data_IF_675783150035
#
_entry.id   IF_675783150035
#
_cell.length_a   1.000
_cell.length_b   1.000
_cell.length_c   1.000
_cell.angle_alpha   90.00
_cell.angle_beta   90.00
_cell.angle_gamma   90.00
#
_symmetry.space_group_name_H-M   'P 1'
#
loop_
_entity.id
_entity.type
_entity.pdbx_description
1 polymer ?
#
# COMPACT_ATOMS: atom_id res chain seq x y z
N UNK A 1 -54.97 11.63 28.01
CA UNK A 1 -53.64 12.10 28.42
C UNK A 1 -52.73 10.51 28.98
N UNK A 2 -52.23 11.10 27.81
CA UNK A 2 -50.89 9.72 27.72
C UNK A 2 -49.71 10.77 27.86
N UNK A 3 -48.43 9.69 28.76
CA UNK A 3 -47.64 10.67 28.86
C UNK A 3 -46.04 9.84 28.10
N UNK A 4 -45.35 11.63 27.81
CA UNK A 4 -44.45 11.45 27.00
C UNK A 4 -43.02 10.50 27.61
N UNK A 5 -42.90 9.54 26.99
CA UNK A 5 -41.61 8.72 26.70
C UNK A 5 -40.50 9.69 26.28
N UNK A 6 -39.83 10.70 27.05
CA UNK A 6 -38.59 11.45 26.74
C UNK A 6 -37.56 10.30 26.20
N UNK A 7 -37.26 10.19 24.88
CA UNK A 7 -35.68 8.75 24.89
C UNK A 7 -34.71 9.62 24.54
N UNK A 8 -34.27 9.03 26.01
CA UNK A 8 -32.63 9.69 26.38
C UNK A 8 -31.87 8.84 25.61
N UNK A 9 -31.27 9.47 23.87
CA UNK A 9 -30.47 9.38 23.50
C UNK A 9 -28.99 9.04 24.39
N UNK A 10 -28.21 7.89 24.78
CA UNK A 10 -27.00 7.60 25.22
C UNK A 10 -26.04 8.51 24.38
N UNK A 11 -25.37 9.07 24.95
CA UNK A 11 -23.91 9.91 24.11
C UNK A 11 -23.01 8.57 23.82
N UNK A 12 -22.90 8.90 22.43
CA UNK A 12 -21.72 7.93 22.42
C UNK A 12 -20.61 8.89 22.34
N UNK A 13 -19.49 7.83 23.73
CA UNK A 13 -18.07 8.44 23.72
C UNK A 13 -17.72 8.45 22.69
N UNK A 14 -17.49 9.58 22.09
CA UNK A 14 -16.31 9.43 20.80
C UNK A 14 -14.79 8.95 21.71
N UNK A 15 -14.06 8.03 21.48
CA UNK A 15 -12.79 7.20 21.96
C UNK A 15 -11.57 8.77 20.77
N UNK A 16 -10.79 8.66 21.59
CA UNK A 16 -9.92 9.91 21.22
C UNK A 16 -9.07 9.44 19.69
N UNK A 17 -9.30 10.17 18.70
CA UNK A 17 -9.11 9.98 17.88
C UNK A 17 -7.68 10.29 18.03
N UNK A 18 -6.41 9.33 17.79
CA UNK A 18 -5.16 9.66 17.77
C UNK A 18 -4.63 10.11 16.57
N UNK A 19 -4.50 11.78 16.37
CA UNK A 19 -4.46 12.86 15.98
C UNK A 19 -2.70 12.26 15.36
N UNK A 20 -2.63 11.84 14.39
CA UNK A 20 -1.75 11.85 13.31
C UNK A 20 -0.48 12.97 13.74
N UNK A 21 0.25 12.97 13.70
CA UNK A 21 1.28 14.70 13.72
C UNK A 21 0.97 15.61 12.98
N UNK A 22 1.03 16.57 13.32
CA UNK A 22 0.75 18.24 12.49
C UNK A 22 1.54 17.86 11.20
N UNK A 23 1.52 17.78 10.18
CA UNK A 23 1.34 17.33 9.08
C UNK A 23 2.47 18.29 8.36
N UNK A 24 2.33 19.59 8.04
CA UNK A 24 2.86 20.60 7.33
C UNK A 24 4.44 20.53 8.03
N UNK A 25 4.55 20.49 8.62
CA UNK A 25 6.34 20.87 9.64
C UNK A 25 7.16 19.41 8.99
N UNK A 26 6.34 18.24 9.37
CA UNK A 26 6.90 17.02 9.10
C UNK A 26 7.59 16.86 7.16
N UNK A 27 7.22 17.44 6.39
CA UNK A 27 7.50 18.34 5.33
C UNK A 27 8.57 18.87 4.71
N UNK A 28 8.78 19.81 5.63
CA UNK A 28 9.44 20.61 5.33
C UNK A 28 10.49 20.77 6.27
N UNK A 29 11.19 19.87 7.02
CA UNK A 29 12.66 20.24 7.82
C UNK A 29 13.08 18.85 8.27
N UNK A 30 12.27 17.70 8.64
CA UNK A 30 12.99 16.23 8.76
C UNK A 30 12.78 15.46 8.28
N UNK A 31 12.95 14.58 6.74
CA UNK A 31 13.12 13.45 6.52
C UNK A 31 14.00 12.64 7.71
N UNK A 32 14.99 13.82 8.49
CA UNK A 32 15.64 13.44 9.62
C UNK A 32 15.07 12.98 11.17
N UNK A 33 13.88 13.35 11.23
CA UNK A 33 13.10 13.33 12.17
C UNK A 33 12.61 11.92 12.99
N UNK A 34 13.38 11.64 14.18
CA UNK A 34 12.91 10.75 14.85
C UNK A 34 11.74 9.81 14.49
N UNK A 35 10.84 10.36 14.83
CA UNK A 35 9.49 10.24 15.01
C UNK A 35 9.21 9.65 12.99
N UNK A 36 9.20 10.45 12.32
CA UNK A 36 9.48 10.14 10.93
C UNK A 36 9.96 8.62 11.15
N UNK A 37 11.13 8.84 10.87
CA UNK A 37 11.84 7.34 10.85
C UNK A 37 11.20 5.86 11.80
N UNK A 38 10.83 6.25 12.44
CA UNK A 38 10.16 5.11 13.30
C UNK A 38 8.76 4.91 12.69
N UNK A 39 8.26 5.86 12.64
CA UNK A 39 6.84 5.51 11.57
C UNK A 39 7.10 4.65 10.31
N UNK A 40 7.86 5.12 9.47
CA UNK A 40 8.37 4.65 8.17
C UNK A 40 8.64 3.38 8.42
N UNK A 41 9.43 3.07 9.53
CA UNK A 41 10.42 1.75 9.57
C UNK A 41 9.05 0.74 10.16
N UNK A 42 8.21 0.84 10.79
CA UNK A 42 6.73 0.18 11.56
C UNK A 42 6.19 -0.05 10.10
N UNK A 43 5.60 0.95 8.83
CA UNK A 43 5.49 0.14 7.91
C UNK A 43 5.97 -0.62 7.25
N UNK A 44 7.11 -0.44 7.16
CA UNK A 44 8.16 -1.29 6.25
C UNK A 44 8.15 -2.64 6.64
N UNK A 45 8.07 -2.13 8.52
CA UNK A 45 7.98 -3.71 9.34
C UNK A 45 6.90 -4.78 8.72
N UNK A 46 5.90 -3.97 8.92
CA UNK A 46 4.49 -4.70 8.76
C UNK A 46 4.27 -5.09 6.80
N UNK A 47 5.00 -4.46 6.25
CA UNK A 47 4.53 -4.64 4.49
C UNK A 47 5.95 -5.57 4.49
N UNK A 48 6.65 -5.97 5.18
CA UNK A 48 7.80 -7.38 5.12
C UNK A 48 7.19 -8.15 5.56
N UNK A 49 6.00 -8.16 6.94
CA UNK A 49 5.75 -9.40 7.59
C UNK A 49 4.79 -10.05 6.66
N UNK A 50 3.78 -9.45 6.10
CA UNK A 50 2.58 -9.58 5.44
C UNK A 50 3.09 -10.10 3.97
N UNK A 51 4.29 -9.68 3.48
CA UNK A 51 4.43 -10.20 2.34
C UNK A 51 5.41 -11.45 2.31
N UNK A 52 6.00 -11.84 3.43
CA UNK A 52 7.15 -13.15 4.31
C UNK A 52 5.66 -14.02 3.80
N UNK A 53 4.30 -13.64 4.50
CA UNK A 53 3.66 -14.47 4.54
C UNK A 53 2.36 -14.84 3.46
N UNK A 54 2.70 -14.12 2.29
CA UNK A 54 2.19 -14.14 1.39
C UNK A 54 3.16 -14.97 0.27
N UNK A 55 4.09 -14.81 0.29
CA UNK A 55 5.06 -15.54 -0.31
C UNK A 55 5.20 -17.28 -0.03
N UNK A 56 5.20 -17.38 0.95
CA UNK A 56 4.66 -18.74 2.04
C UNK A 56 4.09 -19.59 1.52
N UNK A 57 2.44 -18.64 1.92
CA UNK A 57 1.19 -18.96 1.08
C UNK A 57 1.31 -19.26 -0.11
N UNK A 58 1.45 -18.81 -1.00
CA UNK A 58 1.69 -19.07 -2.06
C UNK A 58 2.57 -20.15 -2.91
N UNK A 59 4.13 -20.44 -2.48
CA UNK A 59 4.73 -21.12 -2.57
C UNK A 59 4.06 -22.39 -2.22
N UNK A 60 3.21 -22.80 -0.75
CA UNK A 60 2.78 -23.82 -0.50
C UNK A 60 1.43 -24.36 -1.54
N UNK A 61 1.24 -23.47 -2.55
CA UNK A 61 -0.17 -23.47 -3.24
C UNK A 61 -1.37 -23.88 -2.01
N UNK A 62 -1.10 -23.37 -0.90
CA UNK A 62 -2.68 -24.13 -0.02
C UNK A 62 -3.88 -23.45 -1.01
N UNK A 63 -4.78 -24.06 0.03
CA UNK A 63 -6.09 -23.37 -0.47
C UNK A 63 -6.69 -21.38 -0.29
N UNK A 64 -6.14 -21.15 0.76
CA UNK A 64 -5.99 -19.71 0.84
C UNK A 64 -5.42 -19.14 -0.51
N UNK A 65 -4.37 -19.43 -0.68
CA UNK A 65 -3.18 -19.13 -1.58
C UNK A 65 -4.16 -19.16 -3.03
N UNK A 66 -4.70 -19.94 -3.57
CA UNK A 66 -5.45 -20.34 -4.77
C UNK A 66 -6.68 -19.36 -4.74
N UNK A 67 -7.63 -19.14 -3.73
CA UNK A 67 -8.70 -18.57 -3.17
C UNK A 67 -8.24 -17.16 -3.40
N UNK A 68 -7.55 -16.41 -2.90
CA UNK A 68 -6.77 -15.37 -2.63
C UNK A 68 -6.67 -14.66 -4.83
N UNK A 69 -5.59 -15.90 -4.75
CA UNK A 69 -4.83 -15.68 -6.35
C UNK A 69 -5.97 -15.78 -7.61
N UNK A 70 -7.21 -16.42 -7.36
CA UNK A 70 -8.06 -16.54 -8.41
C UNK A 70 -9.19 -15.02 -7.85
N UNK A 71 -9.79 -14.90 -6.45
CA UNK A 71 -10.17 -13.50 -6.00
C UNK A 71 -9.36 -12.34 -6.59
N UNK A 72 -8.19 -12.17 -6.72
CA UNK A 72 -7.40 -10.95 -7.53
C UNK A 72 -7.18 -11.09 -8.96
N UNK A 73 -6.74 -12.31 -9.81
CA UNK A 73 -6.45 -12.30 -10.50
C UNK A 73 -7.06 -12.86 -11.80
N UNK A 74 -8.31 -13.83 -11.42
CA UNK A 74 -9.25 -14.25 -12.19
C UNK A 74 -8.69 -16.14 -12.51
N UNK A 75 -7.65 -15.79 -12.29
CA UNK A 75 -6.52 -17.61 -12.16
C UNK A 75 -6.17 -18.09 -11.02
N UNK A 76 -5.99 -19.32 -10.81
CA UNK A 76 -5.09 -20.16 -9.90
C UNK A 76 -4.55 -21.25 -10.43
N UNK A 77 -4.15 -21.43 -11.84
CA UNK A 77 -3.09 -22.15 -12.39
C UNK A 77 -1.41 -22.10 -12.01
N UNK A 78 -0.98 -22.84 -12.39
CA UNK A 78 0.43 -23.02 -12.16
C UNK A 78 1.01 -21.32 -12.73
N UNK A 79 0.55 -20.73 -14.00
CA UNK A 79 1.34 -20.23 -14.47
C UNK A 79 1.22 -18.45 -13.96
N UNK A 80 0.40 -18.13 -13.46
CA UNK A 80 -0.02 -17.17 -12.05
C UNK A 80 0.75 -17.45 -11.16
N UNK A 81 0.35 -18.45 -10.42
CA UNK A 81 1.73 -19.00 -9.71
C UNK A 81 2.89 -18.34 -9.56
N UNK A 82 3.50 -19.29 -11.18
CA UNK A 82 4.80 -18.94 -11.51
C UNK A 82 5.00 -17.23 -11.90
N UNK A 83 4.38 -16.51 -12.16
CA UNK A 83 4.48 -14.95 -12.07
C UNK A 83 4.50 -14.25 -10.96
N UNK A 84 3.75 -14.66 -9.80
CA UNK A 84 3.74 -13.96 -8.30
C UNK A 84 4.83 -14.29 -7.52
N UNK A 85 5.31 -15.51 -7.68
CA UNK A 85 6.38 -16.07 -6.78
C UNK A 85 7.94 -14.98 -6.71
N UNK A 86 8.35 -15.09 -8.54
CA UNK A 86 9.68 -13.67 -8.03
C UNK A 86 9.36 -12.40 -7.69
N UNK A 87 7.76 -12.12 -7.99
CA UNK A 87 7.42 -10.58 -7.80
C UNK A 87 7.34 -10.22 -6.25
N UNK A 88 6.90 -11.19 -5.63
CA UNK A 88 6.63 -11.15 -3.90
C UNK A 88 8.28 -11.32 -3.60
N UNK A 89 8.84 -12.44 -4.02
CA UNK A 89 10.18 -11.93 -3.90
C UNK A 89 11.30 -10.83 -4.01
N UNK A 90 10.87 -9.99 -5.24
CA UNK A 90 11.07 -8.69 -5.24
C UNK A 90 10.88 -7.83 -4.75
N UNK A 91 9.42 -7.66 -4.16
CA UNK A 91 8.90 -6.71 -3.20
C UNK A 91 9.87 -6.72 -1.91
N UNK A 92 9.89 -7.81 -1.52
CA UNK A 92 10.27 -8.56 -0.28
C UNK A 92 11.97 -7.88 -0.41
N UNK A 93 12.83 -7.91 -1.50
CA UNK A 93 14.13 -7.71 -1.74
C UNK A 93 14.54 -6.14 -1.28
N UNK A 94 13.27 -5.47 -2.50
CA UNK A 94 13.27 -3.77 -2.13
C UNK A 94 12.94 -3.93 -0.57
N UNK A 95 12.17 -3.76 -0.08
CA UNK A 95 11.30 -3.64 1.19
C UNK A 95 12.52 -3.63 2.58
N UNK A 96 13.55 -5.10 2.47
CA UNK A 96 14.42 -5.23 2.96
C UNK A 96 15.49 -4.10 3.24
N UNK A 97 15.60 -3.42 1.86
CA UNK A 97 16.71 -2.57 1.62
C UNK A 97 16.10 -1.05 2.00
N UNK A 98 14.83 -0.65 1.90
CA UNK A 98 14.67 0.36 2.06
C UNK A 98 15.02 0.47 4.15
N UNK A 99 15.03 2.01 4.30
CA UNK A 99 15.70 2.92 5.49
C UNK A 99 15.02 4.24 5.17
N UNK A 100 15.32 5.17 6.13
CA UNK A 100 14.67 6.74 6.25
C UNK A 100 14.86 7.38 4.95
N UNK A 101 16.51 7.14 4.62
CA UNK A 101 17.01 8.09 3.44
C UNK A 101 16.16 7.52 2.33
N UNK A 102 15.94 6.45 1.87
CA UNK A 102 15.17 5.98 0.78
C UNK A 102 13.86 6.76 0.35
N UNK A 103 13.44 7.66 1.49
CA UNK A 103 12.16 8.25 1.00
C UNK A 103 12.67 9.64 1.70
N UNK A 104 12.03 10.34 0.20
CA UNK A 104 12.06 11.77 -0.18
C UNK A 104 10.74 12.46 -0.20
N UNK A 105 10.79 13.86 -0.48
CA UNK A 105 10.11 14.82 -0.58
C UNK A 105 9.12 14.46 -2.16
N UNK A 106 8.17 14.67 -2.13
CA UNK A 106 7.31 14.82 -3.35
C UNK A 106 7.78 16.18 -4.12
N UNK A 107 8.99 16.51 -4.63
CA UNK A 107 8.61 17.39 -5.25
C UNK A 107 10.04 17.50 -6.49
N UNK A 108 9.93 18.27 -7.23
CA UNK A 108 10.51 18.33 -9.01
C UNK A 108 12.23 17.76 -8.77
N UNK A 109 12.64 18.60 -7.79
CA UNK A 109 14.61 18.30 -7.17
C UNK A 109 14.60 16.77 -6.89
N UNK A 110 13.74 16.51 -6.16
CA UNK A 110 13.78 14.68 -5.88
C UNK A 110 13.25 13.92 -6.60
N UNK A 111 12.39 14.37 -7.76
CA UNK A 111 12.23 13.80 -9.25
C UNK A 111 13.00 13.56 -9.73
N UNK A 112 13.25 14.53 -9.98
CA UNK A 112 15.01 14.66 -11.12
C UNK A 112 16.27 13.86 -10.50
N UNK A 113 16.65 14.22 -9.32
CA UNK A 113 17.64 13.17 -8.53
C UNK A 113 17.11 11.41 -8.86
N UNK A 114 15.86 11.08 -9.04
CA UNK A 114 15.87 9.94 -9.30
C UNK A 114 15.81 9.64 -10.47
N UNK A 115 16.04 10.31 -11.40
CA UNK A 115 15.99 9.82 -12.46
C UNK A 115 14.91 10.05 -13.42
N UNK A 116 13.94 10.42 -13.36
CA UNK A 116 12.59 10.58 -13.53
C UNK A 116 12.27 12.16 -14.26
N UNK A 117 11.87 12.70 -15.22
CA UNK A 117 11.58 14.00 -15.52
C UNK A 117 10.25 14.80 -14.60
N UNK A 118 10.87 15.37 -14.29
CA UNK A 118 10.16 17.00 -13.03
C UNK A 118 8.90 17.12 -13.55
N UNK A 119 7.72 15.73 -14.10
CA UNK A 119 6.13 16.67 -13.07
C UNK A 119 6.09 16.06 -11.91
N UNK A 120 5.26 17.07 -11.29
CA UNK A 120 4.86 16.49 -10.28
C UNK A 120 3.09 16.40 -10.07
N UNK A 121 2.62 15.13 -9.81
CA UNK A 121 0.93 15.27 -9.50
C UNK A 121 0.69 15.47 -8.38
N UNK A 122 0.17 16.95 -8.12
CA UNK A 122 -0.40 17.29 -6.87
C UNK A 122 -1.66 16.65 -6.23
N UNK A 123 -1.94 15.73 -7.13
CA UNK A 123 -2.59 14.85 -6.25
C UNK A 123 -2.68 13.50 -5.84
N UNK A 124 -1.34 13.30 -6.31
CA UNK A 124 -0.62 11.48 -5.96
C UNK A 124 -0.43 11.73 -4.33
N UNK A 125 -0.68 10.93 -3.51
CA UNK A 125 -0.27 10.59 -2.44
C UNK A 125 1.40 9.86 -2.44
N UNK A 126 2.06 9.38 -3.12
CA UNK A 126 3.48 9.01 -3.38
C UNK A 126 3.56 8.66 -4.97
N UNK A 127 4.90 8.49 -5.32
CA UNK A 127 5.71 8.11 -6.43
C UNK A 127 6.94 7.33 -6.31
N UNK A 128 7.11 6.81 -7.43
CA UNK A 128 8.45 6.16 -7.24
C UNK A 128 8.55 6.51 -8.83
N UNK A 129 10.36 6.86 -9.21
CA UNK A 129 10.98 6.45 -10.88
C UNK A 129 10.94 4.82 -10.96
N UNK A 130 10.24 3.99 -12.00
CA UNK A 130 10.47 2.96 -12.14
C UNK A 130 12.03 2.91 -12.74
N UNK A 131 12.87 3.24 -12.63
CA UNK A 131 14.14 3.17 -13.32
C UNK A 131 14.91 3.04 -12.31
N UNK A 132 14.74 3.84 -10.90
CA UNK A 132 16.04 3.87 -9.69
C UNK A 132 16.03 2.12 -9.25
N UNK A 133 16.48 1.52 -9.76
CA UNK A 133 16.44 0.25 -9.30
C UNK A 133 17.86 -0.10 -8.34
N UNK A 134 18.48 0.74 -8.31
CA UNK A 134 19.23 1.00 -7.72
C UNK A 134 19.15 1.24 -5.90
N UNK A 135 18.25 2.85 -5.72
CA UNK A 135 18.28 3.26 -4.80
C UNK A 135 16.92 2.93 -4.18
N UNK A 136 15.82 2.04 -5.20
CA UNK A 136 14.28 2.25 -4.75
C UNK A 136 13.89 3.48 -3.85
N UNK A 137 14.25 4.65 -4.51
CA UNK A 137 13.65 5.31 -3.65
C UNK A 137 12.05 6.18 -4.19
N UNK A 138 11.55 6.43 -3.28
CA UNK A 138 10.00 6.37 -2.78
C UNK A 138 9.31 7.95 -2.50
N UNK A 139 9.35 8.82 -3.40
CA UNK A 139 8.71 10.40 -2.76
C UNK A 139 7.59 9.98 -2.34
N UNK A 140 7.38 11.04 -1.32
CA UNK A 140 6.37 10.71 -0.42
C UNK A 140 5.64 12.78 -0.76
N UNK A 141 4.14 12.74 -0.78
CA UNK A 141 3.82 13.84 -0.83
C UNK A 141 2.95 14.21 -0.01
N UNK A 142 2.33 15.23 0.53
CA UNK A 142 2.00 15.58 1.58
C UNK A 142 0.36 14.63 2.23
N UNK A 143 -0.55 14.26 1.16
CA UNK A 143 -1.75 13.70 1.04
C UNK A 143 -1.08 12.29 1.79
N UNK A 144 0.11 11.56 1.30
CA UNK A 144 0.37 10.39 2.11
C UNK A 144 0.17 10.47 3.69
N UNK A 145 0.43 11.62 4.64
CA UNK A 145 0.61 11.14 5.32
C UNK A 145 -0.74 11.87 6.28
N UNK A 146 -2.41 11.94 5.28
CA UNK A 146 -3.25 12.33 5.78
C UNK A 146 -4.25 10.91 5.34
N UNK A 147 -3.16 9.92 5.07
CA UNK A 147 -3.68 8.73 5.44
C UNK A 147 -3.52 7.96 6.52
N UNK A 148 -4.57 6.99 6.62
CA UNK A 148 -4.09 6.45 7.87
C UNK A 148 -3.02 5.26 7.91
N UNK A 149 -2.67 4.83 8.71
CA UNK A 149 -1.00 4.03 8.32
C UNK A 149 -1.73 2.97 7.74
N UNK A 150 -2.79 2.10 9.01
CA UNK A 150 -3.22 1.23 8.50
C UNK A 150 -4.95 1.09 8.18
N UNK A 151 -5.50 0.84 6.70
CA UNK A 151 -6.87 0.42 7.01
C UNK A 151 -7.37 -0.98 7.96
N UNK A 152 -7.78 -1.02 8.52
CA UNK A 152 -8.33 -2.54 8.94
C UNK A 152 -9.71 -2.21 9.35
N UNK A 153 -10.39 -3.00 9.69
CA UNK A 153 -11.72 -3.38 10.25
C UNK A 153 -11.32 -3.43 12.03
N UNK A 154 -11.77 -2.52 12.44
CA UNK A 154 -11.94 -2.70 14.09
C UNK A 154 -11.78 -4.15 14.97
N UNK A 155 -10.36 -4.16 15.60
CA UNK A 155 -10.44 -5.52 16.48
C UNK A 155 -10.12 -6.42 15.73
N UNK A 156 -9.71 -6.65 14.44
CA UNK A 156 -9.20 -7.70 13.45
C UNK A 156 -7.86 -7.44 12.65
N UNK A 157 -7.60 -8.32 12.20
CA UNK A 157 -6.14 -7.93 11.34
C UNK A 157 -6.66 -8.01 10.18
N UNK A 158 -8.06 -8.00 9.40
CA UNK A 158 -8.72 -7.93 8.21
C UNK A 158 -8.27 -6.10 7.71
N UNK A 159 -7.95 -6.00 6.32
CA UNK A 159 -7.74 -4.64 6.03
C UNK A 159 -8.98 -4.22 5.11
N UNK A 160 -9.41 -3.18 5.40
CA UNK A 160 -10.50 -2.40 4.57
C UNK A 160 -10.15 -2.57 2.55
N UNK A 161 -10.87 -2.28 1.71
CA UNK A 161 -10.76 -2.04 0.38
C UNK A 161 -10.69 -0.35 0.16
N UNK A 162 -9.77 -0.12 1.04
CA UNK A 162 -9.49 1.42 0.35
C UNK A 162 -8.00 1.77 0.86
N UNK A 163 -7.68 2.75 0.66
CA UNK A 163 -6.04 3.18 0.36
C UNK A 163 -5.35 3.57 1.97
N UNK A 164 -4.52 2.91 2.04
CA UNK A 164 -3.74 3.40 3.51
C UNK A 164 -2.50 3.86 2.89
N UNK A 165 -1.35 4.34 4.14
CA UNK A 165 -0.35 4.45 3.89
C UNK A 165 0.67 3.20 3.64
N UNK A 166 0.41 1.97 4.10
CA UNK A 166 0.89 0.81 4.11
C UNK A 166 0.36 0.20 2.51
N UNK A 167 -0.96 0.34 2.13
CA UNK A 167 -0.77 0.19 0.58
C UNK A 167 -0.44 0.85 -0.27
N UNK A 168 -0.62 2.19 0.07
CA UNK A 168 0.59 2.90 -1.28
C UNK A 168 1.78 2.58 -1.30
N UNK A 169 2.74 2.33 -0.07
CA UNK A 169 3.72 1.73 -0.17
C UNK A 169 3.71 0.92 -0.91
N UNK A 170 2.78 -0.29 -0.76
CA UNK A 170 3.26 -1.66 -1.40
C UNK A 170 2.98 -1.42 -2.88
N UNK A 171 2.18 -0.74 -3.44
CA UNK A 171 1.98 -0.14 -4.64
C UNK A 171 2.98 0.72 -5.53
N UNK A 172 3.13 1.41 -4.73
CA UNK A 172 4.59 2.39 -5.16
C UNK A 172 6.11 1.52 -5.45
N UNK A 173 6.30 0.41 -4.84
CA UNK A 173 7.26 -0.97 -4.46
C UNK A 173 7.05 -2.01 -6.02
N UNK A 174 5.60 -1.66 -6.71
CA UNK A 174 5.43 -2.70 -7.86
C UNK A 174 5.71 -1.81 -9.24
N UNK A 175 5.68 -0.49 -9.33
CA UNK A 175 6.26 0.07 -9.92
C UNK A 175 8.08 -0.08 -10.36
N UNK A 176 8.52 -0.40 -9.78
CA UNK A 176 10.31 -0.52 -10.21
C UNK A 176 10.21 -1.90 -10.92
N UNK A 177 10.99 -1.44 -11.94
CA UNK A 177 11.05 -2.43 -13.38
C UNK A 177 11.75 -3.40 -12.82
N UNK A 178 12.33 -3.54 -12.21
CA UNK A 178 13.12 -5.02 -11.37
C UNK A 178 12.79 -5.47 -9.99
N UNK A 179 11.55 -4.99 -9.85
CA UNK A 179 10.14 -6.18 -9.30
C UNK A 179 9.17 -6.12 -9.96
N UNK A 180 8.11 -5.23 -10.02
CA UNK A 180 6.61 -6.05 -11.55
C UNK A 180 6.65 -5.20 -13.04
N UNK A 181 7.02 -3.67 -12.69
CA UNK A 181 6.99 -2.74 -13.65
C UNK A 181 5.97 -2.50 -14.14
N UNK A 182 4.62 -2.43 -12.75
CA UNK A 182 3.50 -2.39 -13.11
C UNK A 182 2.75 -0.67 -13.24
N UNK A 183 1.91 -0.72 -13.64
CA UNK A 183 0.75 -0.02 -14.33
C UNK A 183 -0.20 0.56 -12.90
N UNK A 184 -0.58 2.03 -13.46
CA UNK A 184 -1.98 2.03 -12.87
C UNK A 184 -3.30 2.72 -13.66
N UNK A 185 -3.38 1.36 -14.66
CA UNK A 185 -4.49 1.65 -15.73
C UNK A 185 -5.79 1.66 -15.18
N UNK A 186 -5.93 0.91 -13.75
CA UNK A 186 -7.42 0.80 -12.68
C UNK A 186 -6.60 1.43 -11.10
N UNK A 187 -6.47 2.57 -11.17
CA UNK A 187 -6.24 3.25 -9.70
C UNK A 187 -7.19 2.81 -8.41
N UNK A 188 -7.10 2.86 -7.45
CA UNK A 188 -7.41 2.36 -6.39
C UNK A 188 -7.96 1.06 -6.05
N UNK A 189 -8.27 -0.08 -5.09
CA UNK A 189 -8.24 -1.46 -4.79
C UNK A 189 -9.89 -1.56 -5.39
N UNK A 190 -10.72 -0.91 -5.15
CA UNK A 190 -12.10 -1.06 -5.77
C UNK A 190 -11.95 -1.49 -7.14
N UNK A 191 -11.49 -0.01 -8.30
CA UNK A 191 -11.07 -0.23 -9.48
C UNK A 191 -10.64 -1.54 -9.79
N UNK A 192 -9.15 -2.07 -9.26
CA UNK A 192 -8.27 -2.73 -9.40
C UNK A 192 -8.98 -4.35 -9.05
N UNK A 193 -10.14 -4.41 -8.14
CA UNK A 193 -11.07 -5.84 -8.30
C UNK A 193 -11.87 -5.62 -9.31
N UNK A 194 -12.30 -4.43 -10.38
CA UNK A 194 -13.46 -4.42 -11.12
C UNK A 194 -12.63 -5.45 -12.52
N UNK A 195 -11.42 -5.30 -12.45
CA UNK A 195 -10.84 -6.40 -13.43
C UNK A 195 -9.92 -7.73 -13.00
N UNK A 196 -10.35 -7.95 -12.11
CA UNK A 196 -10.02 -9.62 -11.75
C UNK A 196 -10.18 -10.54 -12.41
N UNK A 197 -11.24 -10.37 -13.27
CA UNK A 197 -11.00 -11.63 -14.39
C UNK A 197 -10.51 -11.38 -15.83
N UNK A 198 -10.17 -10.07 -15.59
CA UNK A 198 -8.63 -10.00 -17.31
C UNK A 198 -7.44 -9.80 -16.16
N UNK A 199 -6.87 -11.52 -16.21
CA UNK A 199 -5.80 -11.99 -15.53
C UNK A 199 -4.49 -11.22 -15.98
N UNK A 200 -4.55 -10.76 -17.27
CA UNK A 200 -3.61 -10.50 -18.51
C UNK A 200 -3.44 -8.57 -17.57
N UNK A 201 -4.51 -8.17 -17.94
CA UNK A 201 -4.48 -6.47 -16.82
C UNK A 201 -3.90 -6.53 -15.37
N UNK A 202 -5.09 -7.73 -14.83
CA UNK A 202 -4.90 -7.54 -13.19
C UNK A 202 -3.77 -7.81 -12.53
N UNK A 203 -2.79 -8.44 -13.42
CA UNK A 203 -1.05 -8.92 -12.58
C UNK A 203 -0.35 -8.18 -13.05
N UNK A 204 -0.49 -6.92 -13.87
CA UNK A 204 0.50 -6.01 -14.19
C UNK A 204 -0.29 -4.51 -13.44
N UNK A 205 -1.43 -4.54 -12.77
CA UNK A 205 -1.84 -3.38 -12.07
C UNK A 205 -1.37 -3.42 -10.53
N UNK A 206 -0.79 -2.13 -10.25
CA UNK A 206 -0.25 -2.37 -9.05
C UNK A 206 -0.92 -2.49 -7.78
N UNK A 207 -2.50 -1.73 -7.36
CA UNK A 207 -3.72 -1.99 -7.00
C UNK A 207 -3.73 -3.60 -6.47
N UNK A 208 -4.08 -3.84 -7.71
CA UNK A 208 -4.20 -5.77 -7.45
C UNK A 208 -3.19 -6.23 -6.87
N UNK A 209 -1.56 -5.86 -7.17
CA UNK A 209 -0.34 -6.38 -6.42
C UNK A 209 -0.78 -6.24 -5.10
N UNK A 210 -0.56 -5.34 -4.62
CA UNK A 210 -0.53 -4.43 -3.17
C UNK A 210 -1.93 -4.78 -2.41
N UNK A 211 -2.96 -5.05 -3.05
CA UNK A 211 -4.52 -5.59 -2.57
C UNK A 211 -3.99 -7.58 -2.12
N UNK A 212 -3.04 -7.58 -2.78
CA UNK A 212 -3.39 -9.49 -3.26
C UNK A 212 -2.02 -9.23 -1.87
N UNK A 213 -0.89 -8.63 -1.57
CA UNK A 213 -0.07 -8.70 -0.70
C UNK A 213 -0.94 -8.55 0.59
N UNK A 214 -1.70 -7.72 0.58
CA UNK A 214 -2.81 -7.59 2.00
C UNK A 214 -3.59 -8.25 2.28
N UNK A 215 -3.88 -9.03 1.22
CA UNK A 215 -4.98 -10.17 1.58
C UNK A 215 -6.42 -9.65 1.60
N UNK A 216 -6.35 -8.12 0.85
CA UNK A 216 -8.10 -7.88 1.14
C UNK A 216 -8.89 -8.92 0.26
N UNK A 217 -10.22 -8.63 0.39
CA UNK A 217 -11.41 -8.94 0.19
C UNK A 217 -12.51 -7.77 0.11
N UNK A 218 -13.22 -7.76 -1.17
CA UNK A 218 -14.24 -7.00 -0.80
C UNK A 218 -15.46 -7.90 -0.70
N UNK A 219 -16.05 -7.95 0.53
CA UNK A 219 -17.35 -8.05 0.78
C UNK A 219 -18.51 -7.40 0.21
#
# INVERSE_FOLDING_TARGET
DAPDVANKRAGTKELPQETAPDIPELVSNSLSDERFAEHIMGLIKEATSLTEARLASLTRWDADAKMLTNYWFGSSDDQIKAYLIPIMGSILRVLRGLNPKSFLPYDAASTTSVGCSGQVDQSADAAVCPVDTNGHRILLAAQFFKRDAFNRVYGTREFLPRDSQLSILLHEITHFKDVAGSNDAYYGIRNAKSISDKTAEAKVNADSLAAYVLGITIK
#
